data_IF_588814750565
#
_entry.id   IF_588814750565
#
_cell.length_a   1.000
_cell.length_b   1.000
_cell.length_c   1.000
_cell.angle_alpha   90.00
_cell.angle_beta   90.00
_cell.angle_gamma   90.00
#
_symmetry.space_group_name_H-M   'P 1'
#
loop_
_entity.id
_entity.type
_entity.pdbx_description
1 polymer ?
#
# COMPACT_ATOMS: atom_id res chain seq x y z
N UNK A 1 9.25 90.75 57.62
CA UNK A 1 10.12 89.36 57.91
C UNK A 1 9.08 88.37 57.50
N UNK A 2 10.47 87.41 56.50
CA UNK A 2 9.64 86.39 55.80
C UNK A 2 9.89 85.11 56.97
N UNK A 3 8.42 84.43 56.05
CA UNK A 3 8.73 83.07 56.55
C UNK A 3 7.87 82.30 55.52
N UNK A 4 8.04 80.85 54.50
CA UNK A 4 7.84 80.29 54.11
C UNK A 4 7.11 79.17 54.60
N UNK A 5 5.53 78.89 54.01
CA UNK A 5 5.34 77.21 53.96
C UNK A 5 4.28 77.19 53.60
N UNK A 6 3.82 77.01 52.01
CA UNK A 6 2.99 76.55 51.00
C UNK A 6 2.62 75.38 51.29
N UNK A 7 1.37 74.64 51.98
CA UNK A 7 1.25 73.02 52.17
C UNK A 7 -0.12 73.56 50.87
N UNK A 8 -0.02 72.96 50.25
CA UNK A 8 -0.46 72.68 48.69
C UNK A 8 -1.46 71.00 49.34
N UNK A 9 -2.75 71.28 49.52
CA UNK A 9 -3.35 70.16 49.44
C UNK A 9 -3.32 69.72 48.12
N UNK A 10 -2.44 67.98 48.13
CA UNK A 10 -3.42 67.40 47.15
C UNK A 10 -4.46 67.04 46.68
N UNK A 11 -4.66 66.70 45.59
CA UNK A 11 -6.40 66.21 45.14
C UNK A 11 -6.48 65.16 45.52
N UNK A 12 -7.88 64.66 45.96
CA UNK A 12 -8.10 63.42 45.92
C UNK A 12 -7.83 62.26 44.78
N UNK A 13 -6.84 61.30 45.49
CA UNK A 13 -6.23 60.03 44.98
C UNK A 13 -7.94 59.29 44.70
N UNK A 14 -8.68 59.49 43.34
CA UNK A 14 -9.88 59.05 43.08
C UNK A 14 -9.06 57.63 42.78
N UNK A 15 -8.64 56.74 43.73
CA UNK A 15 -8.34 55.17 43.33
C UNK A 15 -9.42 54.30 42.80
N UNK A 16 -9.84 55.03 41.74
CA UNK A 16 -10.91 53.68 40.92
C UNK A 16 -9.46 52.97 39.81
N UNK A 17 -8.80 52.40 40.34
CA UNK A 17 -8.56 50.93 40.43
C UNK A 17 -9.33 50.31 39.76
N UNK A 18 -9.89 50.32 38.63
CA UNK A 18 -10.69 49.12 37.34
C UNK A 18 -9.63 48.06 37.61
N UNK A 19 -10.08 47.28 38.56
CA UNK A 19 -9.44 45.54 38.27
C UNK A 19 -9.60 45.08 36.68
N UNK A 20 -8.60 44.63 36.15
CA UNK A 20 -8.74 44.12 35.10
C UNK A 20 -9.39 42.81 34.82
N UNK A 21 -10.96 43.16 34.45
CA UNK A 21 -11.67 42.01 34.31
C UNK A 21 -10.93 40.76 33.77
N UNK A 22 -11.38 39.52 34.58
CA UNK A 22 -10.25 38.20 34.42
C UNK A 22 -10.20 38.15 32.93
N UNK A 23 -9.51 37.45 32.40
CA UNK A 23 -9.39 37.28 30.92
C UNK A 23 -10.43 35.54 30.58
N UNK A 24 -11.00 36.06 29.65
CA UNK A 24 -12.02 35.30 29.17
C UNK A 24 -11.60 33.75 29.27
N UNK A 25 -11.95 32.62 29.63
CA UNK A 25 -11.73 31.13 30.05
C UNK A 25 -10.92 30.96 27.95
N UNK A 26 -9.58 30.30 28.07
CA UNK A 26 -9.57 30.27 26.95
C UNK A 26 -10.04 28.69 26.45
N UNK A 27 -11.05 28.86 25.49
CA UNK A 27 -11.35 27.83 24.76
C UNK A 27 -10.30 26.84 23.80
N UNK A 28 -10.57 25.35 24.17
CA UNK A 28 -10.05 24.29 23.53
C UNK A 28 -10.16 23.52 22.56
N UNK A 29 -10.10 23.58 21.66
CA UNK A 29 -10.56 22.65 20.29
C UNK A 29 -9.78 21.32 19.72
N UNK A 30 -10.31 20.04 19.68
CA UNK A 30 -9.40 18.86 18.84
C UNK A 30 -8.49 19.86 17.67
N UNK A 31 -7.98 18.91 17.19
CA UNK A 31 -7.28 19.38 16.02
C UNK A 31 -7.75 19.49 15.07
N UNK A 32 -7.73 20.05 13.70
CA UNK A 32 -7.88 19.53 12.35
C UNK A 32 -6.96 19.33 11.16
N UNK A 33 -7.28 17.86 11.25
CA UNK A 33 -6.37 17.37 10.10
C UNK A 33 -6.80 17.04 8.13
N UNK A 34 -6.62 17.46 7.99
CA UNK A 34 -6.36 17.60 6.12
C UNK A 34 -5.85 16.23 5.49
N UNK A 35 -6.52 15.02 4.94
CA UNK A 35 -6.29 14.38 4.29
C UNK A 35 -5.48 14.50 3.30
N UNK A 36 -4.63 14.40 2.06
CA UNK A 36 -3.93 14.98 1.04
C UNK A 36 -3.61 13.95 -0.06
N UNK A 37 -3.47 14.14 -1.05
CA UNK A 37 -3.18 12.80 -2.36
C UNK A 37 -2.00 12.08 -1.62
N UNK A 38 -2.09 11.20 -2.55
CA UNK A 38 -1.03 10.07 -2.27
C UNK A 38 0.13 10.15 -3.13
N UNK A 39 1.82 9.66 -3.04
CA UNK A 39 2.61 9.91 -4.25
C UNK A 39 3.39 8.59 -3.65
N UNK A 40 3.43 7.92 -5.19
CA UNK A 40 3.91 6.69 -5.62
C UNK A 40 5.47 6.93 -5.63
N UNK A 41 6.20 5.74 -4.71
CA UNK A 41 7.60 6.12 -4.44
C UNK A 41 7.87 4.17 -5.23
N UNK A 42 6.99 3.59 -6.31
CA UNK A 42 7.43 3.04 -6.67
C UNK A 42 7.88 1.25 -5.90
N UNK A 43 7.45 0.05 -6.36
CA UNK A 43 7.47 -1.07 -5.60
C UNK A 43 6.83 -1.57 -4.38
N UNK A 44 5.42 -1.19 -4.95
CA UNK A 44 4.17 -0.88 -4.03
C UNK A 44 4.48 -0.22 -2.81
N UNK A 45 5.27 1.08 -2.65
CA UNK A 45 5.49 1.79 -1.74
C UNK A 45 4.80 3.22 -2.11
N UNK A 46 4.00 3.44 -1.16
CA UNK A 46 3.42 4.82 -1.23
C UNK A 46 3.29 5.98 -0.04
N UNK A 47 3.71 7.13 -0.13
CA UNK A 47 3.84 8.30 0.88
C UNK A 47 2.05 8.57 0.66
N UNK A 48 1.90 8.80 1.69
CA UNK A 48 0.36 9.54 2.29
C UNK A 48 0.62 10.53 2.82
N UNK A 49 0.09 11.80 2.33
CA UNK A 49 -0.01 13.43 2.83
C UNK A 49 -1.04 13.48 3.45
N UNK A 50 -0.34 14.80 4.79
CA UNK A 50 -1.93 14.71 5.54
C UNK A 50 -1.19 16.65 6.26
N UNK A 51 -1.98 17.12 6.25
CA UNK A 51 -1.97 18.66 7.18
C UNK A 51 -2.47 19.34 7.85
N UNK A 52 -2.01 19.55 9.16
CA UNK A 52 -2.69 20.13 10.26
C UNK A 52 -3.38 21.17 10.07
N UNK A 53 -4.52 22.01 9.61
CA UNK A 53 -5.67 23.17 9.12
C UNK A 53 -5.12 24.15 10.94
N UNK A 54 -5.40 22.92 11.70
CA UNK A 54 -5.51 23.86 12.86
C UNK A 54 -4.88 23.06 14.22
N UNK A 55 -4.48 23.76 15.24
CA UNK A 55 -4.58 22.46 16.41
C UNK A 55 -5.10 22.91 17.68
N UNK A 56 -6.20 23.53 17.37
CA UNK A 56 -7.50 23.94 18.10
C UNK A 56 -7.01 25.09 19.55
N UNK A 57 -5.72 25.21 19.59
CA UNK A 57 -5.21 26.07 20.64
C UNK A 57 -4.24 25.27 21.88
N UNK A 58 -4.85 23.86 21.13
CA UNK A 58 -3.55 23.04 22.23
C UNK A 58 -2.72 22.05 21.30
N UNK A 59 -1.00 22.12 22.00
CA UNK A 59 -0.24 21.34 20.95
C UNK A 59 -0.47 20.06 20.01
N UNK A 60 -0.24 19.82 18.74
CA UNK A 60 -0.60 18.67 18.15
C UNK A 60 0.58 17.33 19.01
N UNK A 61 0.00 16.27 19.68
CA UNK A 61 0.65 15.47 20.15
C UNK A 61 0.76 14.22 19.29
N UNK A 62 -0.07 13.86 18.19
CA UNK A 62 0.36 13.17 17.60
C UNK A 62 -0.27 13.05 16.04
N UNK A 63 0.14 12.61 15.06
CA UNK A 63 -0.31 12.25 13.77
C UNK A 63 -0.13 11.18 12.65
N UNK A 64 -1.20 10.74 12.50
CA UNK A 64 -1.38 9.33 11.99
C UNK A 64 -2.40 9.38 10.41
N UNK A 65 -2.46 7.82 9.74
CA UNK A 65 -3.32 7.73 9.35
C UNK A 65 -3.84 6.61 9.33
N UNK A 66 -4.53 6.33 9.17
CA UNK A 66 -6.37 5.70 9.39
C UNK A 66 -6.27 4.80 7.61
N UNK A 67 -6.31 3.59 7.80
CA UNK A 67 -6.53 2.96 6.58
C UNK A 67 -7.43 1.53 6.30
N UNK A 68 -8.29 1.31 5.54
CA UNK A 68 -9.32 0.23 5.44
C UNK A 68 -9.28 -0.03 4.02
N UNK A 69 -10.16 -0.95 3.83
CA UNK A 69 -10.39 -1.67 2.42
C UNK A 69 -12.12 -1.07 1.87
N UNK A 70 -12.50 -0.11 2.97
CA UNK A 70 -13.89 0.56 2.66
C UNK A 70 -14.24 1.72 3.25
N UNK A 71 -15.27 2.19 2.63
CA UNK A 71 -15.54 3.75 3.04
C UNK A 71 -16.03 4.09 4.56
N UNK A 72 -16.47 2.73 4.99
CA UNK A 72 -16.77 3.09 6.53
C UNK A 72 -16.03 2.94 7.48
N UNK A 73 -14.23 2.41 7.28
CA UNK A 73 -13.65 2.57 8.10
C UNK A 73 -13.86 0.85 9.28
N UNK A 74 -14.68 0.36 8.93
CA UNK A 74 -14.53 -0.97 9.82
C UNK A 74 -13.72 -1.53 9.11
N UNK A 75 -13.16 -2.25 10.76
CA UNK A 75 -11.91 -3.07 10.90
C UNK A 75 -10.82 -2.45 10.23
N UNK A 76 -10.30 -0.75 10.48
CA UNK A 76 -9.94 -0.33 10.22
C UNK A 76 -8.22 -0.25 10.60
N UNK A 77 -7.29 0.06 10.16
CA UNK A 77 -5.56 -0.04 11.11
C UNK A 77 -5.13 1.27 11.17
N UNK A 78 -4.39 1.64 12.16
CA UNK A 78 -4.18 3.29 12.66
C UNK A 78 -2.25 3.03 12.79
N UNK A 79 -2.23 4.03 11.75
CA UNK A 79 -0.64 3.77 11.45
C UNK A 79 0.44 5.40 11.16
N UNK A 80 1.59 5.41 12.29
CA UNK A 80 2.23 6.73 12.75
C UNK A 80 2.16 7.24 11.64
N UNK A 81 2.20 8.79 11.86
CA UNK A 81 3.46 9.38 10.45
C UNK A 81 4.04 10.41 11.32
N UNK A 82 4.74 11.24 10.79
CA UNK A 82 5.84 11.99 10.93
C UNK A 82 5.53 13.52 10.71
N UNK A 83 5.66 14.24 11.58
CA UNK A 83 5.24 15.62 11.00
C UNK A 83 6.69 16.45 9.98
N UNK A 84 6.50 16.77 9.17
CA UNK A 84 7.60 17.46 8.45
C UNK A 84 8.27 18.84 9.24
N UNK A 85 9.44 18.97 9.88
CA UNK A 85 9.75 19.74 10.80
C UNK A 85 9.51 21.26 9.78
N UNK A 86 8.95 22.13 10.89
CA UNK A 86 8.89 23.42 10.90
C UNK A 86 7.65 23.32 9.53
N UNK A 87 6.79 22.25 9.25
CA UNK A 87 5.71 22.71 8.40
C UNK A 87 4.56 22.11 8.83
N UNK A 88 3.04 22.69 8.86
CA UNK A 88 2.09 21.74 9.45
C UNK A 88 1.61 20.44 8.30
N UNK A 89 2.86 20.40 7.63
CA UNK A 89 2.46 19.02 6.60
C UNK A 89 2.80 17.91 7.08
N UNK A 90 2.40 16.59 7.51
CA UNK A 90 3.01 15.56 7.65
C UNK A 90 3.05 14.10 6.49
N UNK A 91 3.34 13.29 6.92
CA UNK A 91 3.49 11.90 5.41
C UNK A 91 3.99 10.60 6.39
N UNK A 92 3.30 10.32 5.92
CA UNK A 92 4.00 8.37 6.23
C UNK A 92 4.00 7.37 5.04
N UNK A 93 4.38 6.60 4.94
CA UNK A 93 4.92 5.24 4.05
C UNK A 93 4.36 4.08 4.45
N UNK A 94 3.88 3.75 2.83
CA UNK A 94 3.41 2.46 3.51
C UNK A 94 3.38 1.06 2.06
N UNK A 95 4.26 0.08 2.32
CA UNK A 95 3.65 -0.71 1.71
C UNK A 95 2.28 -1.35 1.32
N UNK A 96 2.04 -1.22 0.55
CA UNK A 96 0.49 -1.91 0.04
C UNK A 96 0.51 -3.10 -0.71
N UNK A 97 -0.11 -4.03 -0.86
CA UNK A 97 -0.59 -5.56 -1.82
C UNK A 97 -1.22 -4.65 -2.62
N UNK A 98 -0.67 -5.16 -3.70
CA UNK A 98 -1.11 -5.03 -5.23
C UNK A 98 -2.30 -5.26 -5.64
N UNK A 99 -3.03 -4.67 -6.46
CA UNK A 99 -4.18 -4.61 -7.29
C UNK A 99 -5.24 -4.76 -6.45
N UNK A 100 -5.16 -4.13 -5.09
CA UNK A 100 -6.04 -3.83 -3.61
C UNK A 100 -6.77 -2.41 -4.01
N UNK A 101 -7.83 -2.47 -3.67
CA UNK A 101 -8.58 -0.87 -2.87
C UNK A 101 -8.04 -0.64 -1.70
N UNK A 102 -7.90 0.59 -1.41
CA UNK A 102 -7.77 1.20 -0.04
C UNK A 102 -8.81 2.83 0.10
N UNK A 103 -8.82 2.74 1.25
CA UNK A 103 -9.63 4.08 2.08
C UNK A 103 -8.52 4.59 2.86
N UNK A 104 -7.69 5.82 3.00
CA UNK A 104 -7.35 6.28 3.71
C UNK A 104 -7.72 7.73 4.06
N UNK A 105 -7.43 8.51 5.50
CA UNK A 105 -7.78 9.74 6.11
C UNK A 105 -6.66 9.96 6.98
N UNK A 106 -6.17 10.97 6.98
CA UNK A 106 -5.11 12.06 8.07
C UNK A 106 -5.78 11.86 9.15
N UNK A 107 -4.87 11.11 10.28
CA UNK A 107 -5.22 11.47 12.15
C UNK A 107 -4.35 12.51 12.42
N UNK A 108 -5.00 13.56 13.45
CA UNK A 108 -4.65 14.20 14.37
C UNK A 108 -4.85 14.30 15.80
N UNK A 109 -3.98 14.24 16.58
CA UNK A 109 -4.64 14.21 18.20
C UNK A 109 -3.56 15.46 19.09
N UNK A 110 -4.68 16.03 19.91
CA UNK A 110 -4.06 16.83 20.82
C UNK A 110 -4.85 16.46 22.38
N UNK A 111 -4.62 16.95 22.85
CA UNK A 111 -5.14 16.94 24.98
C UNK A 111 -6.49 16.86 24.98
N UNK A 112 -7.31 17.52 23.66
CA UNK A 112 -8.78 17.42 23.82
C UNK A 112 -9.20 16.27 23.01
N UNK A 113 -8.37 15.67 21.90
CA UNK A 113 -8.14 14.26 21.63
C UNK A 113 -8.20 14.33 19.97
N UNK A 114 -8.75 13.27 19.59
CA UNK A 114 -8.54 13.45 18.14
C UNK A 114 -9.79 13.04 17.08
N UNK A 115 -8.77 13.90 15.99
CA UNK A 115 -9.79 13.71 14.69
C UNK A 115 -9.37 13.46 13.68
N UNK A 116 -10.09 13.36 12.62
CA UNK A 116 -9.86 12.71 11.16
C UNK A 116 -10.01 13.75 10.00
N UNK A 117 -9.32 13.20 9.28
CA UNK A 117 -9.56 14.25 8.11
C UNK A 117 -10.96 13.64 6.98
N UNK A 118 -11.28 14.01 5.67
CA UNK A 118 -11.71 13.63 4.79
C UNK A 118 -11.12 11.97 4.06
N UNK A 119 -11.71 11.21 3.93
CA UNK A 119 -11.19 9.74 3.35
C UNK A 119 -10.98 10.24 1.94
N UNK A 120 -9.84 9.16 1.47
CA UNK A 120 -9.08 9.14 -0.26
C UNK A 120 -9.06 8.33 -0.32
N UNK A 121 -9.59 7.36 -1.75
CA UNK A 121 -8.81 6.26 -2.10
C UNK A 121 -7.57 6.50 -3.09
N UNK A 122 -7.22 4.56 -2.76
CA UNK A 122 -5.90 4.18 -3.17
C UNK A 122 -6.28 3.11 -4.00
N UNK A 123 -5.84 2.88 -5.13
CA UNK A 123 -6.36 2.00 -5.74
C UNK A 123 -4.06 1.16 -6.06
N UNK A 124 -4.29 0.44 -5.88
CA UNK A 124 -2.58 -0.08 -6.14
C UNK A 124 -1.76 -0.56 -7.42
N UNK A 125 -1.68 -0.65 -8.20
CA UNK A 125 -1.15 -1.13 -9.84
C UNK A 125 -1.09 -2.64 -8.98
N UNK A 126 -1.78 -3.56 -10.21
CA UNK A 126 -1.30 -4.91 -10.32
C UNK A 126 -0.24 -5.42 -9.95
N UNK A 127 0.42 -6.14 -9.24
CA UNK A 127 1.90 -7.12 -9.37
C UNK A 127 2.27 -6.99 -10.48
N UNK A 128 3.32 -6.51 -10.86
CA UNK A 128 4.30 -6.46 -12.04
C UNK A 128 5.01 -7.69 -11.70
N UNK A 129 5.34 -8.03 -10.04
CA UNK A 129 5.51 -9.51 -9.98
C UNK A 129 5.27 -10.36 -10.69
N UNK A 130 6.60 -10.60 -11.93
CA UNK A 130 6.53 -11.89 -12.74
C UNK A 130 6.04 -13.31 -12.60
N UNK A 131 5.17 -13.83 -12.44
CA UNK A 131 5.14 -15.05 -11.78
C UNK A 131 6.56 -16.06 -11.47
N UNK A 132 7.18 -15.32 -12.15
CA UNK A 132 9.25 -16.30 -12.30
C UNK A 132 9.99 -15.45 -11.56
N UNK A 133 9.32 -14.04 -11.04
CA UNK A 133 10.40 -13.34 -10.02
C UNK A 133 11.26 -13.81 -9.10
N UNK A 134 10.67 -15.28 -8.55
CA UNK A 134 11.83 -15.82 -7.14
C UNK A 134 12.52 -17.08 -8.75
N UNK A 135 12.35 -17.20 -9.76
CA UNK A 135 13.34 -18.22 -10.57
C UNK A 135 14.97 -17.36 -10.78
N UNK A 136 15.77 -17.95 -10.04
CA UNK A 136 17.12 -17.06 -10.21
C UNK A 136 17.46 -17.19 -11.75
N UNK A 137 17.98 -16.29 -12.24
CA UNK A 137 18.58 -16.36 -13.37
C UNK A 137 19.82 -17.05 -13.32
N UNK A 138 19.73 -18.01 -14.95
CA UNK A 138 21.44 -18.61 -15.04
C UNK A 138 22.31 -17.88 -16.00
N UNK A 139 21.88 -17.90 -16.74
CA UNK A 139 22.67 -17.43 -18.26
C UNK A 139 21.57 -17.29 -19.87
N UNK A 140 22.01 -16.01 -20.25
CA UNK A 140 21.29 -15.48 -21.50
C UNK A 140 19.98 -15.52 -21.13
N UNK A 141 19.50 -15.03 -20.35
CA UNK A 141 18.55 -14.56 -19.93
C UNK A 141 17.82 -15.71 -19.63
N UNK A 142 17.95 -17.02 -19.35
CA UNK A 142 17.58 -18.38 -19.02
C UNK A 142 17.20 -18.39 -17.03
N UNK A 143 16.21 -18.86 -16.83
CA UNK A 143 16.15 -19.01 -15.36
C UNK A 143 15.58 -20.40 -15.06
N UNK A 144 16.04 -20.83 -13.80
CA UNK A 144 15.81 -22.21 -13.37
C UNK A 144 14.38 -21.77 -11.80
N UNK A 145 13.43 -22.64 -12.36
CA UNK A 145 12.31 -22.63 -11.37
C UNK A 145 12.81 -23.84 -10.52
N UNK A 146 12.44 -23.84 -9.11
CA UNK A 146 12.82 -25.15 -8.37
C UNK A 146 11.65 -25.83 -8.26
N UNK A 147 10.51 -25.72 -9.22
CA UNK A 147 8.82 -27.03 -9.15
C UNK A 147 8.97 -26.80 -10.88
N UNK A 148 9.31 -25.93 -11.88
CA UNK A 148 8.70 -25.93 -13.19
C UNK A 148 10.59 -26.19 -14.11
N UNK A 149 11.22 -26.09 -13.64
CA UNK A 149 12.56 -26.65 -14.42
C UNK A 149 12.84 -25.48 -15.01
N UNK A 150 13.59 -25.17 -16.02
CA UNK A 150 14.69 -24.49 -16.54
C UNK A 150 13.67 -23.90 -18.40
N UNK A 151 13.67 -22.27 -18.13
CA UNK A 151 13.00 -21.78 -19.26
C UNK A 151 13.22 -20.23 -19.26
N UNK A 152 13.35 -19.63 -20.68
CA UNK A 152 13.51 -18.57 -21.04
C UNK A 152 12.31 -17.83 -21.09
N UNK A 153 11.84 -16.80 -20.28
CA UNK A 153 10.99 -15.61 -20.68
C UNK A 153 10.97 -14.20 -21.00
N UNK A 154 9.61 -13.60 -21.61
CA UNK A 154 9.67 -12.58 -22.62
C UNK A 154 8.37 -11.69 -22.13
N UNK A 155 9.14 -10.37 -22.12
CA UNK A 155 8.20 -9.37 -21.91
C UNK A 155 6.41 -9.25 -21.93
N UNK A 156 6.22 -9.80 -23.25
CA UNK A 156 4.96 -10.41 -23.76
C UNK A 156 4.66 -11.25 -23.36
N UNK A 157 4.80 -12.40 -22.15
CA UNK A 157 3.90 -13.37 -21.77
C UNK A 157 4.25 -14.69 -22.25
N UNK A 158 5.14 -14.72 -23.42
CA UNK A 158 5.70 -16.16 -23.90
C UNK A 158 6.90 -16.70 -22.98
N UNK A 159 6.80 -17.74 -22.64
CA UNK A 159 8.02 -18.25 -22.33
C UNK A 159 9.01 -19.65 -23.45
N UNK A 160 9.92 -19.69 -23.29
CA UNK A 160 10.10 -21.06 -24.06
C UNK A 160 10.76 -21.72 -22.96
N UNK A 161 10.43 -22.71 -22.50
CA UNK A 161 10.91 -23.94 -21.32
C UNK A 161 11.37 -25.05 -22.43
N UNK A 162 12.36 -25.61 -21.04
CA UNK A 162 13.24 -26.50 -21.67
C UNK A 162 12.93 -27.93 -22.09
N UNK A 163 11.56 -28.20 -21.31
CA UNK A 163 10.99 -29.55 -21.52
C UNK A 163 9.73 -29.62 -22.43
N UNK A 164 9.03 -28.05 -22.34
CA UNK A 164 7.55 -28.12 -22.67
C UNK A 164 7.56 -27.25 -24.02
N UNK A 165 8.86 -26.56 -24.29
CA UNK A 165 9.10 -25.71 -25.71
C UNK A 165 8.04 -24.74 -25.81
N UNK A 166 7.59 -23.67 -26.83
CA UNK A 166 7.17 -22.50 -26.55
C UNK A 166 5.56 -22.77 -26.02
N UNK A 167 5.54 -21.74 -24.76
CA UNK A 167 4.04 -21.78 -23.99
C UNK A 167 3.96 -20.08 -23.58
N UNK A 168 2.64 -19.46 -23.91
CA UNK A 168 2.06 -18.17 -23.13
C UNK A 168 1.96 -18.93 -22.01
N UNK A 169 2.51 -17.86 -20.98
CA UNK A 169 2.09 -18.35 -19.33
C UNK A 169 1.72 -17.19 -18.79
N UNK A 170 0.14 -17.51 -18.25
CA UNK A 170 -0.86 -16.73 -17.63
C UNK A 170 -1.13 -16.89 -16.03
N UNK A 171 -0.36 -16.31 -15.27
CA UNK A 171 -0.25 -16.88 -13.84
C UNK A 171 -2.04 -16.94 -13.25
N UNK A 172 -2.34 -17.57 -12.08
CA UNK A 172 -3.91 -17.90 -11.98
C UNK A 172 -4.22 -16.90 -10.65
N UNK A 173 -3.19 -16.09 -10.32
CA UNK A 173 -3.08 -15.35 -9.36
C UNK A 173 -3.60 -15.74 -7.71
N UNK A 174 -3.50 -17.42 -7.49
CA UNK A 174 -3.41 -18.68 -6.72
C UNK A 174 -2.29 -18.91 -6.54
N UNK A 175 -1.10 -18.85 -7.21
CA UNK A 175 0.30 -19.70 -7.64
C UNK A 175 -0.03 -20.92 -8.29
N UNK A 176 -1.02 -21.29 -8.87
CA UNK A 176 -0.96 -21.88 -10.60
C UNK A 176 -0.48 -21.07 -11.64
N UNK A 177 -0.18 -21.73 -12.57
CA UNK A 177 -0.13 -21.21 -14.07
C UNK A 177 -0.73 -21.91 -14.77
N UNK A 178 -1.72 -21.12 -15.75
CA UNK A 178 -1.96 -21.88 -17.11
C UNK A 178 -1.01 -21.58 -17.90
N UNK A 179 -0.82 -22.46 -18.87
CA UNK A 179 0.48 -22.46 -20.07
C UNK A 179 -0.35 -22.81 -21.29
N UNK A 180 -0.88 -22.13 -22.04
CA UNK A 180 -1.41 -22.08 -23.46
C UNK A 180 -0.07 -22.52 -24.88
N UNK A 181 -0.12 -23.47 -25.34
CA UNK A 181 0.15 -24.58 -26.01
C UNK A 181 -0.36 -24.72 -27.48
N UNK A 182 0.43 -24.46 -28.79
CA UNK A 182 0.17 -24.04 -29.75
C UNK A 182 -0.97 -25.83 -30.05
N UNK A 183 -0.41 -26.10 -30.07
CA UNK A 183 -1.03 -27.97 -30.57
C UNK A 183 -2.22 -28.89 -29.18
N UNK A 184 -1.82 -28.11 -28.07
CA UNK A 184 -2.42 -28.56 -27.01
C UNK A 184 -3.26 -27.67 -26.21
N UNK A 185 -3.72 -26.62 -26.50
CA UNK A 185 -4.25 -25.13 -26.05
C UNK A 185 -3.83 -24.98 -24.38
N UNK A 186 -4.58 -24.56 -23.39
CA UNK A 186 -4.74 -24.39 -21.91
C UNK A 186 -4.28 -25.39 -21.30
N UNK A 187 -3.43 -25.65 -20.52
CA UNK A 187 -2.79 -26.39 -19.63
C UNK A 187 -2.52 -26.14 -18.20
N UNK A 188 -3.42 -26.37 -17.01
CA UNK A 188 -2.91 -25.71 -15.78
C UNK A 188 -2.08 -26.56 -14.90
N UNK A 189 -0.96 -25.92 -14.13
CA UNK A 189 -0.01 -26.80 -13.08
C UNK A 189 0.37 -25.95 -12.25
N UNK A 190 0.59 -26.09 -10.99
CA UNK A 190 1.58 -25.23 -10.03
C UNK A 190 2.52 -26.40 -9.24
N UNK A 191 3.65 -25.77 -8.14
CA UNK A 191 4.44 -26.33 -7.44
C UNK A 191 3.61 -27.58 -6.65
N UNK A 192 4.75 -28.46 -6.82
CA UNK A 192 3.50 -29.71 -5.99
C UNK A 192 2.79 -30.60 -7.03
N UNK A 193 2.08 -29.81 -8.15
CA UNK A 193 1.25 -30.70 -9.19
C UNK A 193 2.42 -30.87 -10.40
N UNK A 194 3.37 -30.43 -10.76
CA UNK A 194 4.21 -30.55 -11.65
C UNK A 194 5.12 -31.66 -11.62
N UNK A 195 4.97 -32.54 -12.74
CA UNK A 195 5.11 -32.75 -13.92
C UNK A 195 3.32 -33.20 -14.55
N UNK A 196 2.61 -32.69 -13.37
CA UNK A 196 1.06 -33.00 -14.03
C UNK A 196 0.31 -31.54 -14.51
N UNK A 197 -0.39 -31.70 -15.48
CA UNK A 197 -0.86 -30.55 -15.96
C UNK A 197 -2.23 -30.61 -16.59
N UNK A 198 -3.28 -30.16 -16.25
CA UNK A 198 -4.59 -30.29 -16.14
C UNK A 198 -4.86 -29.94 -17.66
N UNK A 199 -5.52 -30.72 -18.45
CA UNK A 199 -5.83 -29.93 -20.01
C UNK A 199 -6.83 -29.43 -19.78
N UNK A 200 -7.43 -27.47 -19.89
CA UNK A 200 -9.18 -27.20 -19.71
C UNK A 200 -9.90 -28.21 -20.89
N UNK A 201 -9.55 -28.09 -22.18
CA UNK A 201 -10.65 -29.08 -23.26
C UNK A 201 -11.44 -30.02 -22.87
N UNK A 202 -10.35 -31.04 -22.12
CA UNK A 202 -10.78 -31.99 -21.97
C UNK A 202 -11.52 -32.93 -20.79
N UNK A 203 -10.87 -32.16 -19.81
CA UNK A 203 -11.12 -31.88 -18.33
C UNK A 203 -10.36 -33.02 -17.92
N UNK A 204 -9.02 -33.41 -18.25
CA UNK A 204 -8.31 -34.54 -18.25
C UNK A 204 -6.47 -34.14 -17.95
N UNK A 205 -6.01 -35.00 -17.30
CA UNK A 205 -4.67 -34.80 -16.41
C UNK A 205 -3.62 -35.17 -17.58
N UNK A 206 -3.34 -34.73 -18.06
CA UNK A 206 -1.84 -35.05 -18.59
C UNK A 206 0.10 -35.10 -17.58
N UNK A 207 0.31 -35.57 -17.95
CA UNK A 207 1.80 -36.25 -17.57
C UNK A 207 2.88 -35.54 -18.54
N UNK A 208 3.75 -34.71 -18.31
CA UNK A 208 4.88 -34.86 -19.01
C UNK A 208 5.90 -35.57 -18.98
N UNK A 209 5.83 -37.35 -19.68
CA UNK A 209 7.51 -37.81 -19.93
C UNK A 209 8.31 -37.73 -19.97
N UNK A 210 8.45 -36.19 -20.98
CA UNK A 210 10.05 -35.55 -21.10
C UNK A 210 9.76 -35.31 -22.40
N UNK A 211 10.87 -35.03 -23.62
CA UNK A 211 11.02 -34.77 -24.82
C UNK A 211 11.52 -35.51 -25.78
N UNK A 212 10.96 -35.44 -26.56
CA UNK A 212 11.11 -36.54 -27.96
C UNK A 212 11.14 -35.56 -29.34
N UNK A 213 12.80 -35.65 -29.80
CA UNK A 213 12.69 -34.37 -30.93
C UNK A 213 12.45 -33.15 -31.02
N UNK A 214 12.46 -32.52 -29.50
CA UNK A 214 12.33 -30.95 -29.00
C UNK A 214 10.94 -31.06 -28.62
N UNK A 215 9.99 -31.56 -29.10
CA UNK A 215 8.40 -31.71 -28.58
C UNK A 215 8.09 -32.30 -27.10
N UNK A 216 7.55 -32.07 -26.02
CA UNK A 216 6.93 -32.48 -24.76
C UNK A 216 6.41 -33.93 -25.01
N UNK A 217 6.33 -34.82 -24.83
CA UNK A 217 5.42 -36.13 -24.99
C UNK A 217 4.53 -36.14 -23.75
N UNK A 218 3.70 -36.45 -23.54
CA UNK A 218 2.64 -36.43 -22.53
C UNK A 218 2.01 -38.02 -22.24
N UNK A 219 1.39 -38.51 -21.22
CA UNK A 219 1.15 -39.65 -21.29
C UNK A 219 -0.32 -39.08 -20.64
N UNK A 220 -1.56 -39.58 -21.82
CA UNK A 220 -3.50 -38.57 -20.88
C UNK A 220 -3.88 -39.57 -20.24
N UNK A 221 -3.97 -39.20 -18.73
CA UNK A 221 -4.72 -39.93 -18.25
C UNK A 221 -6.57 -40.66 -18.43
N UNK A 222 -7.69 -39.64 -19.94
CA UNK A 222 -8.55 -39.98 -20.17
C UNK A 222 -8.70 -41.37 -20.60
N UNK A 223 -7.23 -41.21 -22.24
CA UNK A 223 -7.69 -42.25 -22.75
C UNK A 223 -6.20 -43.31 -22.51
N UNK A 224 -5.45 -43.43 -21.90
CA UNK A 224 -4.30 -44.37 -21.58
C UNK A 224 -3.01 -44.31 -22.59
N UNK A 225 -3.21 -43.34 -23.47
CA UNK A 225 -2.64 -42.72 -24.47
C UNK A 225 -1.21 -41.88 -24.17
N UNK A 226 -0.14 -42.41 -24.84
CA UNK A 226 0.88 -41.50 -25.25
C UNK A 226 0.77 -40.52 -26.65
N UNK A 227 1.17 -39.17 -25.90
CA UNK A 227 0.92 -38.09 -26.99
C UNK A 227 2.30 -37.27 -27.10
#
# INVERSE_FOLDING_TARGET
PVDNTQTNPNPPDDGNTSDPDPAPPVTLFRPLPKTLAREELGNGNFRLWGQVLADGGSPVTGVAFELADNMLFRNSSLHSASMLAGSPSFFGEFTLEPGKRYYYRAVATNAIGTTFGSPKKLITPPSQARWWTNAPEISGGWRNSSWLGAFRPYDNGWVYHAKLGWAYAHPDGSGGLWLWFRDHHWMWTRQGVFPYLWKHDLGSWLYLLGTRDGQPVFHDYATGSVR
#
